data_IF_952837034725
#
_entry.id   IF_952837034725
#
_cell.length_a   1.000
_cell.length_b   1.000
_cell.length_c   1.000
_cell.angle_alpha   90.00
_cell.angle_beta   90.00
_cell.angle_gamma   90.00
#
_symmetry.space_group_name_H-M   'P 1'
#
loop_
_entity.id
_entity.type
_entity.pdbx_description
1 polymer ?
#
# COMPACT_ATOMS: atom_id res chain seq x y z
N UNK A 1 -7.38 -13.08 -5.47
CA UNK A 1 -7.81 -11.66 -5.40
C UNK A 1 -9.29 -11.25 -5.88
N UNK A 2 -9.91 -11.01 -6.00
CA UNK A 2 -11.23 -9.86 -6.88
C UNK A 2 -11.35 -8.84 -6.89
N UNK A 3 -12.37 -8.11 -7.07
CA UNK A 3 -12.37 -6.44 -7.69
C UNK A 3 -12.46 -5.58 -6.58
N UNK A 4 -13.44 -6.39 -5.76
CA UNK A 4 -13.90 -5.92 -4.26
C UNK A 4 -12.41 -5.50 -3.26
N UNK A 5 -11.48 -6.51 -3.22
CA UNK A 5 -10.48 -6.33 -2.70
C UNK A 5 -9.17 -5.68 -3.10
N UNK A 6 -9.22 -4.98 -4.43
CA UNK A 6 -8.47 -4.10 -5.00
C UNK A 6 -9.53 -2.63 -5.12
N UNK A 7 -10.28 -2.61 -5.02
CA UNK A 7 -11.23 -1.33 -4.51
C UNK A 7 -10.44 -1.18 -3.10
N UNK A 8 -10.60 -2.19 -1.98
CA UNK A 8 -10.07 -1.75 -1.03
C UNK A 8 -8.63 -1.13 -0.45
N UNK A 9 -7.94 -2.32 -1.28
CA UNK A 9 -6.71 -1.46 -1.41
C UNK A 9 -6.46 0.07 -2.02
N UNK A 10 -6.73 0.52 -2.82
CA UNK A 10 -7.26 1.74 -3.53
C UNK A 10 -7.32 2.63 -2.35
N UNK A 11 -8.74 2.56 -1.63
CA UNK A 11 -9.09 3.33 -0.71
C UNK A 11 -8.19 3.54 0.38
N UNK A 12 -7.86 2.31 0.97
CA UNK A 12 -6.69 2.65 1.83
C UNK A 12 -5.42 3.26 1.59
N UNK A 13 -5.10 2.87 0.90
CA UNK A 13 -3.81 3.43 0.30
C UNK A 13 -3.86 5.05 0.01
N UNK A 14 -5.59 5.24 -0.65
CA UNK A 14 -5.73 7.07 -0.54
C UNK A 14 -5.96 7.50 0.75
N UNK A 15 -5.96 6.76 1.97
CA UNK A 15 -6.79 7.34 3.09
C UNK A 15 -5.30 7.36 3.68
N UNK A 16 -3.90 6.44 3.53
CA UNK A 16 -2.93 6.37 3.86
C UNK A 16 -2.05 7.27 3.63
N UNK A 17 -2.48 7.88 2.02
CA UNK A 17 -1.66 8.96 1.72
C UNK A 17 -1.55 10.25 1.97
N UNK A 18 -3.41 10.18 2.31
CA UNK A 18 -3.94 12.00 3.08
C UNK A 18 -3.30 12.11 4.45
N UNK A 19 -2.82 10.80 5.41
CA UNK A 19 -2.33 11.16 6.65
C UNK A 19 -1.02 11.01 6.07
N UNK A 20 -0.48 10.57 5.42
CA UNK A 20 1.17 10.52 5.24
C UNK A 20 1.91 12.07 5.28
N UNK A 21 1.34 12.88 5.19
CA UNK A 21 2.05 14.43 4.91
C UNK A 21 0.86 15.18 4.42
N UNK A 22 1.53 16.32 5.78
CA UNK A 22 0.99 17.78 5.48
C UNK A 22 1.74 18.59 3.98
N UNK A 23 3.07 17.86 4.18
CA UNK A 23 4.13 18.45 3.39
C UNK A 23 4.85 17.94 2.19
N UNK A 24 4.59 16.57 2.01
CA UNK A 24 4.93 15.92 0.94
C UNK A 24 3.52 15.16 0.21
N UNK A 25 2.63 14.97 -0.19
CA UNK A 25 1.72 14.60 -0.95
C UNK A 25 1.95 13.54 -1.93
N UNK A 26 1.79 12.28 -1.70
CA UNK A 26 2.69 11.08 -2.79
C UNK A 26 1.43 11.57 -4.57
N UNK A 27 2.42 11.11 -5.59
CA UNK A 27 2.34 12.00 -6.67
C UNK A 27 0.24 10.66 -7.19
N UNK A 28 0.31 10.67 -8.40
CA UNK A 28 -0.77 9.73 -8.55
C UNK A 28 -0.01 8.18 -8.80
N UNK A 29 1.24 8.09 -9.67
CA UNK A 29 2.04 7.40 -9.91
C UNK A 29 2.69 6.84 -8.80
N UNK A 30 3.21 7.31 -7.93
CA UNK A 30 3.37 6.77 -6.69
C UNK A 30 2.55 5.89 -5.64
N UNK A 31 1.00 6.85 -5.70
CA UNK A 31 -0.13 5.98 -5.44
C UNK A 31 -0.39 4.36 -6.16
N UNK A 32 -0.40 4.62 -7.29
CA UNK A 32 -0.94 3.17 -8.42
C UNK A 32 0.21 2.51 -7.92
N UNK A 33 1.95 2.98 -7.94
CA UNK A 33 2.71 2.31 -7.55
C UNK A 33 2.66 1.43 -5.77
N UNK A 34 2.23 1.90 -5.18
CA UNK A 34 1.99 1.27 -3.85
C UNK A 34 0.94 0.77 -3.54
N UNK A 35 -0.15 1.11 -4.31
CA UNK A 35 -1.12 -0.26 -4.61
C UNK A 35 -0.88 -1.07 -5.12
N UNK A 36 -0.04 -1.50 -5.95
CA UNK A 36 0.55 -2.60 -6.60
C UNK A 36 1.95 -3.40 -5.56
N UNK A 37 2.39 -2.56 -4.74
CA UNK A 37 3.11 -3.23 -3.64
C UNK A 37 2.26 -4.08 -2.68
N UNK A 38 1.07 -2.87 -2.32
CA UNK A 38 0.25 -3.58 -1.36
C UNK A 38 -0.19 -4.83 -1.56
N UNK A 39 -0.82 -5.10 -2.90
CA UNK A 39 -1.93 -5.98 -3.30
C UNK A 39 -0.70 -6.99 -3.50
N UNK A 40 0.57 -7.27 -3.78
CA UNK A 40 1.85 -7.86 -3.87
C UNK A 40 1.87 -8.73 -2.80
N UNK A 41 2.36 -7.64 -1.78
CA UNK A 41 2.41 -8.10 -0.21
C UNK A 41 1.08 -9.19 -0.03
N UNK A 42 -0.44 -8.76 -0.04
CA UNK A 42 -1.38 -9.30 0.41
C UNK A 42 -1.05 -10.74 -0.46
N UNK A 43 -0.91 -10.77 -1.76
CA UNK A 43 -0.92 -12.07 -2.74
C UNK A 43 0.25 -13.10 -2.26
N UNK A 44 1.51 -12.59 -1.74
CA UNK A 44 2.62 -13.22 -1.26
C UNK A 44 1.98 -13.98 0.06
N UNK A 45 1.09 -13.33 1.05
CA UNK A 45 0.79 -13.83 2.31
C UNK A 45 -0.49 -14.76 2.46
N UNK A 46 -0.74 -15.06 0.90
CA UNK A 46 -2.30 -15.92 0.95
C UNK A 46 -1.95 -17.67 0.78
N UNK A 47 -0.54 -17.67 0.72
CA UNK A 47 0.53 -18.99 0.34
C UNK A 47 0.49 -19.07 1.64
N UNK A 48 0.25 -18.43 2.93
CA UNK A 48 0.61 -18.96 4.07
C UNK A 48 -1.22 -18.91 4.87
N UNK A 49 -2.27 -19.09 4.15
CA UNK A 49 -3.54 -19.01 4.79
C UNK A 49 -3.82 -17.69 5.45
N UNK A 50 -2.94 -16.42 5.34
CA UNK A 50 -2.96 -14.77 5.55
C UNK A 50 -3.92 -14.37 4.83
N UNK A 51 -5.05 -13.53 5.27
CA UNK A 51 -5.95 -12.75 4.34
C UNK A 51 -5.14 -10.95 4.49
N UNK A 52 -5.78 -10.12 4.29
CA UNK A 52 -5.71 -8.80 3.94
C UNK A 52 -6.35 -8.07 5.66
N UNK A 53 -7.34 -8.60 6.24
CA UNK A 53 -8.17 -8.89 7.25
C UNK A 53 -7.45 -8.82 8.88
N UNK A 54 -6.20 -10.13 8.27
CA UNK A 54 -5.11 -10.66 9.55
C UNK A 54 -3.81 -9.91 9.27
N UNK A 55 -3.49 -8.41 8.61
CA UNK A 55 -2.63 -7.61 8.66
C UNK A 55 -3.09 -6.27 9.43
N UNK A 56 -4.41 -6.04 9.55
CA UNK A 56 -4.94 -4.82 10.54
C UNK A 56 -4.70 -4.42 11.58
N UNK A 57 -4.56 -5.86 12.13
CA UNK A 57 -4.25 -5.75 13.54
C UNK A 57 -2.52 -5.72 13.78
N UNK A 58 -1.48 -5.57 12.77
CA UNK A 58 -0.58 -6.21 12.88
C UNK A 58 0.36 -4.72 12.70
N UNK A 59 -0.04 -3.83 11.26
CA UNK A 59 0.74 -2.77 11.14
C UNK A 59 -0.08 -2.18 10.21
N UNK A 60 0.38 -0.75 9.64
CA UNK A 60 -0.31 -0.04 8.73
C UNK A 60 0.54 -0.46 7.58
N UNK A 61 0.01 -0.97 6.53
CA UNK A 61 0.29 -1.70 5.25
C UNK A 61 0.44 -0.47 3.81
N UNK A 62 -0.52 0.17 4.05
CA UNK A 62 -0.54 1.01 3.30
C UNK A 62 0.27 2.15 3.41
N UNK A 63 0.55 2.98 4.71
CA UNK A 63 1.63 3.47 4.62
C UNK A 63 2.74 3.28 4.43
N UNK A 64 3.45 1.66 4.82
CA UNK A 64 4.28 0.94 4.36
C UNK A 64 4.67 0.61 2.77
N UNK A 65 3.84 0.83 2.04
CA UNK A 65 3.75 0.39 0.62
C UNK A 65 3.84 1.44 -0.01
N UNK A 66 3.10 2.95 1.09
CA UNK A 66 4.02 4.46 0.25
C UNK A 66 5.24 4.88 0.29
N UNK A 67 6.09 4.18 1.88
CA UNK A 67 7.33 4.32 2.12
C UNK A 67 8.42 3.56 1.40
N UNK A 68 7.87 2.88 1.34
CA UNK A 68 8.65 1.61 -0.04
C UNK A 68 8.91 2.51 -1.39
N UNK A 69 7.33 2.85 -1.70
CA UNK A 69 7.94 3.56 -3.16
C UNK A 69 8.09 5.01 -2.96
N UNK A 70 8.42 5.34 -2.28
CA UNK A 70 9.40 6.78 -1.93
C UNK A 70 10.48 6.48 -2.01
N UNK A 71 11.48 5.32 -0.61
CA UNK A 71 12.34 5.38 -0.54
C UNK A 71 13.13 4.82 -2.39
N UNK A 72 12.39 3.32 -2.79
CA UNK A 72 12.99 3.43 -4.16
C UNK A 72 13.04 4.43 -5.07
N UNK A 73 12.14 5.44 -5.23
CA UNK A 73 11.87 6.64 -6.11
C UNK A 73 13.02 7.72 -5.77
N UNK A 74 13.36 7.75 -4.54
CA UNK A 74 14.95 8.27 -3.66
C UNK A 74 16.02 8.18 -3.78
N UNK A 75 16.04 6.79 -4.20
CA UNK A 75 17.72 5.91 -4.56
C UNK A 75 17.83 5.86 -6.21
N UNK A 76 16.68 6.37 -6.74
CA UNK A 76 16.92 6.14 -7.95
C UNK A 76 17.59 7.59 -8.63
N UNK A 77 17.68 8.49 -7.86
CA UNK A 77 17.95 10.02 -8.21
C UNK A 77 19.33 10.57 -7.82
#
# INVERSE_FOLDING_TARGET
MNQNHLDEIARRVSYAAKQFAPDHRPSVRQTVDACSVLRDMIQATEIHGLTFGDFDAVADFPRMALQLVKARDDESR
#
